data_IF_774101732967
#
_entry.id   IF_774101732967
#
_cell.length_a   1.000
_cell.length_b   1.000
_cell.length_c   1.000
_cell.angle_alpha   90.00
_cell.angle_beta   90.00
_cell.angle_gamma   90.00
#
_symmetry.space_group_name_H-M   'P 1'
#
loop_
_entity.id
_entity.type
_entity.pdbx_description
1 polymer ?
#
# COMPACT_ATOMS: atom_id res chain seq x y z
N UNK A 1 2.38 4.98 -10.68
CA UNK A 1 2.00 4.00 -11.63
C UNK A 1 1.66 2.62 -10.21
N UNK A 2 0.94 1.84 -10.39
CA UNK A 2 0.37 0.76 -8.95
C UNK A 2 0.37 -0.55 -9.90
N UNK A 3 1.67 -1.44 -8.79
CA UNK A 3 1.33 -2.99 -9.12
C UNK A 3 0.56 -3.76 -8.25
N UNK A 4 0.44 -4.93 -8.49
CA UNK A 4 -0.92 -5.81 -7.75
C UNK A 4 0.07 -7.46 -7.71
N UNK A 5 0.95 -7.49 -6.51
CA UNK A 5 1.70 -8.74 -6.11
C UNK A 5 0.49 -9.63 -5.32
N UNK A 6 0.90 -10.84 -6.00
CA UNK A 6 -0.29 -11.67 -5.27
C UNK A 6 0.99 -12.68 -4.42
N UNK A 7 0.70 -12.91 -3.47
CA UNK A 7 1.51 -13.87 -2.13
C UNK A 7 1.06 -14.40 -1.21
N UNK A 8 0.93 -15.50 -0.41
CA UNK A 8 0.49 -16.56 0.59
C UNK A 8 -1.43 -15.83 0.32
N UNK A 9 -1.82 -15.78 -0.56
CA UNK A 9 -3.39 -15.70 -0.42
C UNK A 9 -3.82 -14.77 -0.26
N UNK A 10 -2.85 -13.31 -0.06
CA UNK A 10 -3.33 -11.82 -0.07
C UNK A 10 -2.43 -11.30 -1.59
N UNK A 11 -3.08 -10.24 -1.60
CA UNK A 11 -2.50 -8.91 -2.72
C UNK A 11 -2.21 -7.71 -2.46
N UNK A 12 -0.48 -7.49 -2.67
CA UNK A 12 -0.45 -6.58 -1.93
C UNK A 12 -0.07 -5.46 -3.29
N UNK A 13 -0.94 -4.21 -2.88
CA UNK A 13 -0.91 -3.39 -4.14
C UNK A 13 -0.03 -1.71 -3.40
N UNK A 14 0.35 -1.46 -4.36
CA UNK A 14 1.31 -0.17 -4.50
C UNK A 14 1.88 0.33 -5.29
N UNK A 15 2.95 1.00 -5.64
CA UNK A 15 3.73 2.03 -4.51
C UNK A 15 2.77 3.56 -4.62
N UNK A 16 3.01 3.87 -3.93
CA UNK A 16 2.90 5.55 -3.56
C UNK A 16 4.07 6.08 -4.07
N UNK A 17 4.41 7.52 -4.47
CA UNK A 17 5.33 8.11 -4.89
C UNK A 17 5.43 9.43 -4.38
N UNK A 18 5.59 9.73 -2.91
CA UNK A 18 5.21 11.08 -2.40
C UNK A 18 6.21 11.79 -1.72
N UNK A 19 6.67 13.05 -1.69
CA UNK A 19 8.07 13.73 -1.03
C UNK A 19 7.41 13.30 0.51
N UNK A 20 8.55 12.53 0.82
CA UNK A 20 8.61 12.28 2.39
C UNK A 20 9.55 13.72 3.18
N UNK A 21 8.93 14.76 3.79
CA UNK A 21 9.56 15.46 4.88
C UNK A 21 9.95 15.45 6.15
N UNK A 22 9.47 14.07 6.64
CA UNK A 22 9.96 13.71 7.95
C UNK A 22 10.72 12.70 8.16
N UNK A 23 11.33 12.63 9.70
CA UNK A 23 11.82 10.91 10.03
C UNK A 23 11.90 9.80 8.96
N UNK A 24 12.90 9.98 8.48
CA UNK A 24 13.32 8.47 7.68
C UNK A 24 13.37 7.28 8.70
N UNK A 25 13.29 7.48 9.90
CA UNK A 25 13.67 6.38 10.60
C UNK A 25 12.42 5.47 11.12
N UNK A 26 11.33 6.27 10.44
CA UNK A 26 9.69 5.69 10.88
C UNK A 26 8.84 6.27 10.00
N UNK A 27 9.15 5.90 8.77
CA UNK A 27 7.96 6.69 7.42
C UNK A 27 6.87 5.78 7.84
N UNK A 28 5.37 7.01 7.80
CA UNK A 28 4.32 6.18 8.51
C UNK A 28 3.56 6.55 7.42
N UNK A 29 2.65 6.01 6.72
CA UNK A 29 1.88 5.96 5.33
C UNK A 29 0.98 7.20 5.63
N UNK A 30 0.56 8.10 5.34
CA UNK A 30 -0.99 9.04 5.36
C UNK A 30 -2.25 8.33 4.81
N UNK A 31 -3.06 9.06 5.30
CA UNK A 31 -4.38 8.81 4.55
C UNK A 31 -4.52 8.75 3.33
N UNK A 32 -4.35 9.56 2.30
CA UNK A 32 -4.46 10.20 1.09
C UNK A 32 -3.32 9.35 0.24
N UNK A 33 -2.35 8.16 0.84
CA UNK A 33 -1.39 7.67 0.51
C UNK A 33 -2.51 6.17 0.33
N UNK A 34 -2.97 5.73 1.21
CA UNK A 34 -4.03 4.63 1.43
C UNK A 34 -5.26 5.21 0.48
N UNK A 35 -5.99 6.18 0.69
CA UNK A 35 -7.03 6.09 -0.42
C UNK A 35 -6.95 6.49 -1.67
N UNK A 36 -5.55 6.99 -2.36
CA UNK A 36 -5.38 6.76 -3.64
C UNK A 36 -4.96 5.33 -4.27
N UNK A 37 -4.25 4.35 -3.43
CA UNK A 37 -3.79 3.03 -3.59
C UNK A 37 -5.70 2.40 -3.57
N UNK A 38 -6.46 2.80 -2.97
CA UNK A 38 -8.06 1.91 -2.81
C UNK A 38 -8.55 2.41 -3.87
N UNK A 39 -8.27 3.85 -4.37
CA UNK A 39 -9.28 4.52 -5.55
C UNK A 39 -8.48 3.79 -6.93
N UNK A 40 -7.46 3.51 -7.37
CA UNK A 40 -6.38 2.70 -7.97
C UNK A 40 -6.91 0.96 -8.10
N UNK A 41 -7.03 0.26 -7.11
CA UNK A 41 -7.81 -0.24 -7.01
C UNK A 41 -9.31 -0.81 -7.58
N UNK A 42 -10.01 0.38 -7.16
CA UNK A 42 -11.36 0.23 -7.65
C UNK A 42 -11.59 1.02 -9.04
N UNK A 43 -10.74 1.82 -9.47
CA UNK A 43 -10.77 1.97 -10.87
C UNK A 43 -10.03 0.80 -11.39
N UNK A 44 -9.61 0.18 -11.42
CA UNK A 44 -8.63 -0.93 -12.43
C UNK A 44 -9.87 -1.93 -12.06
N UNK A 45 -10.68 -2.72 -11.01
CA UNK A 45 -11.86 -3.74 -10.10
C UNK A 45 -12.62 -3.19 -9.90
N UNK A 46 -13.63 -2.57 -10.45
CA UNK A 46 -14.73 -1.72 -9.83
C UNK A 46 -16.04 -2.93 -9.49
N UNK A 47 -16.03 -3.92 -9.63
CA UNK A 47 -16.89 -5.32 -9.16
C UNK A 47 -16.29 -5.48 -7.94
N UNK A 48 -15.14 -5.74 -7.80
CA UNK A 48 -13.86 -5.93 -6.21
C UNK A 48 -14.58 -5.25 -5.23
N UNK A 49 -15.67 -4.31 -5.08
CA UNK A 49 -15.89 -3.62 -3.64
C UNK A 49 -14.92 -3.60 -2.58
N UNK A 50 -14.16 -3.32 -2.99
CA UNK A 50 -12.49 -3.04 -1.99
C UNK A 50 -13.26 -1.79 -1.09
N UNK A 51 -13.21 -1.99 0.04
CA UNK A 51 -13.41 -1.39 1.11
C UNK A 51 -12.18 -0.88 1.95
N UNK A 52 -11.80 -0.06 3.01
CA UNK A 52 -10.99 0.10 3.53
C UNK A 52 -10.86 -1.13 5.14
N UNK A 53 -12.18 -1.62 5.31
CA UNK A 53 -12.13 -2.78 6.19
C UNK A 53 -11.61 -3.38 5.88
N UNK A 54 -11.52 -4.56 4.44
CA UNK A 54 -10.32 -5.20 3.88
C UNK A 54 -9.30 -5.05 3.25
N UNK A 55 -9.18 -4.13 3.02
CA UNK A 55 -7.36 -3.82 3.24
C UNK A 55 -6.71 -3.89 4.37
N UNK A 56 -5.96 -4.55 4.71
CA UNK A 56 -4.98 -4.61 5.86
C UNK A 56 -3.93 -3.94 4.86
N UNK A 57 -3.46 -2.60 6.17
CA UNK A 57 -2.22 -1.63 5.33
C UNK A 57 -0.89 -1.91 5.86
N UNK A 58 0.17 -2.50 5.04
CA UNK A 58 1.13 -2.56 5.72
C UNK A 58 2.51 -1.88 4.65
N UNK A 59 3.15 -1.06 5.64
CA UNK A 59 4.34 -0.62 5.05
C UNK A 59 5.32 -1.71 5.02
N UNK A 60 6.01 -1.83 3.56
CA UNK A 60 7.60 -2.66 3.45
C UNK A 60 8.69 -2.28 4.64
N UNK A 61 8.38 -3.28 5.45
CA UNK A 61 9.97 -3.12 6.74
C UNK A 61 10.32 -4.10 5.64
N UNK A 62 11.77 -2.90 4.65
CA UNK A 62 12.75 -3.55 4.77
C UNK A 62 13.51 -4.11 5.68
N UNK A 63 13.11 -5.62 6.50
CA UNK A 63 13.87 -6.73 6.60
C UNK A 63 15.21 -6.60 5.89
N UNK A 64 16.28 -5.51 6.63
CA UNK A 64 17.54 -6.29 6.47
C UNK A 64 17.58 -7.52 7.79
N UNK A 65 17.95 -8.68 7.13
CA UNK A 65 17.71 -9.59 7.96
C UNK A 65 19.69 -9.63 7.43
N UNK A 66 20.12 -9.42 8.67
CA UNK A 66 21.91 -9.50 8.70
C UNK A 66 21.81 -9.68 10.17
N UNK A 67 22.54 -11.13 10.39
CA UNK A 67 22.96 -11.38 11.42
C UNK A 67 22.43 -11.93 12.94
#
# INVERSE_FOLDING_TARGET
>A
MVFAIPREGKTYVGTTDTVYKKQLEHPRMTKADRDYVIQAIQYMFPDLNITKKRCRIQLGRSSSAHS
#
